data_IF_492355126733
#
_entry.id   IF_492355126733
#
_cell.length_a   1.000
_cell.length_b   1.000
_cell.length_c   1.000
_cell.angle_alpha   90.00
_cell.angle_beta   90.00
_cell.angle_gamma   90.00
#
_symmetry.space_group_name_H-M   'P 1'
#
loop_
_entity.id
_entity.type
_entity.pdbx_description
1 polymer ?
#
# COMPACT_ATOMS: atom_id res chain seq x y z
N UNK A 1 -18.06 28.80 19.13
CA UNK A 1 -19.23 28.08 18.80
C UNK A 1 -19.11 27.13 17.68
N UNK A 2 -19.58 26.01 17.43
CA UNK A 2 -19.84 25.19 16.42
C UNK A 2 -21.03 25.57 15.63
N UNK A 3 -20.65 26.27 14.33
CA UNK A 3 -21.42 26.99 13.23
C UNK A 3 -22.34 25.63 12.85
N UNK A 4 -23.75 26.10 13.84
CA UNK A 4 -24.83 25.27 13.22
C UNK A 4 -25.22 25.51 12.03
N UNK A 5 -24.91 25.30 11.20
CA UNK A 5 -24.95 25.33 9.25
C UNK A 5 -26.70 24.01 9.46
N UNK A 6 -27.41 23.87 9.70
CA UNK A 6 -28.73 23.27 9.26
C UNK A 6 -28.23 24.20 8.23
N UNK A 7 -28.14 22.97 6.90
CA UNK A 7 -28.27 22.87 5.30
C UNK A 7 -29.73 22.94 5.01
N UNK A 8 -30.84 23.37 3.87
CA UNK A 8 -31.81 22.34 3.49
C UNK A 8 -31.33 21.46 2.75
N UNK A 9 -32.21 20.68 2.99
CA UNK A 9 -31.86 19.61 1.64
C UNK A 9 -31.32 19.81 0.49
N UNK A 10 -31.77 21.07 -0.42
CA UNK A 10 -31.59 20.82 -1.43
C UNK A 10 -29.76 21.44 -1.81
N UNK A 11 -29.91 22.44 -0.73
CA UNK A 11 -27.97 22.85 -0.04
C UNK A 11 -27.28 21.92 0.35
N UNK A 12 -27.57 20.86 0.91
CA UNK A 12 -27.18 19.22 1.22
C UNK A 12 -26.66 19.01 -0.58
N UNK A 13 -27.66 18.90 -1.19
CA UNK A 13 -27.25 18.02 -2.62
C UNK A 13 -26.20 18.92 -2.98
N UNK A 14 -26.80 20.09 -3.34
CA UNK A 14 -25.49 21.20 -4.14
C UNK A 14 -24.77 20.81 -3.86
N UNK A 15 -24.05 21.06 -2.25
CA UNK A 15 -22.80 21.04 -1.88
C UNK A 15 -22.28 19.46 -1.94
N UNK A 16 -22.98 18.53 -2.22
CA UNK A 16 -22.41 17.26 -2.11
C UNK A 16 -22.41 16.77 -3.47
N UNK A 17 -22.87 17.48 -4.81
CA UNK A 17 -22.25 17.70 -5.96
C UNK A 17 -20.88 18.04 -6.26
N UNK A 18 -21.08 19.10 -5.42
CA UNK A 18 -19.89 20.29 -6.28
C UNK A 18 -18.56 19.96 -5.21
N UNK A 19 -18.58 19.23 -3.77
CA UNK A 19 -17.37 18.38 -3.51
C UNK A 19 -16.76 17.28 -4.88
N UNK A 20 -18.18 16.82 -5.15
CA UNK A 20 -17.30 15.24 -6.33
C UNK A 20 -16.93 16.09 -7.23
N UNK A 21 -17.48 16.95 -7.80
CA UNK A 21 -16.95 17.80 -9.10
C UNK A 21 -15.40 18.17 -8.42
N UNK A 22 -15.14 19.07 -7.25
CA UNK A 22 -14.06 19.35 -6.70
C UNK A 22 -12.71 18.35 -6.33
N UNK A 23 -13.70 17.57 -6.29
CA UNK A 23 -12.17 16.18 -6.30
C UNK A 23 -11.81 15.81 -7.09
N UNK A 24 -12.72 15.69 -7.99
CA UNK A 24 -12.40 15.32 -9.57
C UNK A 24 -11.23 15.82 -10.13
N UNK A 25 -11.33 17.69 -10.35
CA UNK A 25 -10.31 18.71 -10.51
C UNK A 25 -9.29 18.31 -10.24
N UNK A 26 -8.92 18.02 -8.57
CA UNK A 26 -7.53 17.76 -7.77
C UNK A 26 -6.95 15.98 -8.34
N UNK A 27 -7.84 15.42 -8.64
CA UNK A 27 -7.32 14.21 -9.44
C UNK A 27 -7.93 13.19 -8.48
N UNK A 28 -8.92 13.28 -7.43
CA UNK A 28 -9.80 12.03 -6.85
C UNK A 28 -10.22 11.42 -7.55
N UNK A 29 -10.40 9.91 -7.63
CA UNK A 29 -11.76 9.19 -8.79
C UNK A 29 -12.65 8.71 -7.49
N UNK A 30 -12.75 8.74 -6.61
CA UNK A 30 -13.47 8.98 -5.30
C UNK A 30 -14.41 9.88 -4.29
N UNK A 31 -15.22 9.92 -4.18
CA UNK A 31 -15.11 10.48 -3.22
C UNK A 31 -16.63 10.20 -2.38
N UNK A 32 -16.78 9.82 -1.19
CA UNK A 32 -18.13 9.60 0.01
C UNK A 32 -17.63 9.72 1.18
N UNK A 33 -18.66 10.21 2.26
CA UNK A 33 -18.69 10.65 3.57
C UNK A 33 -18.96 9.70 4.29
N UNK A 34 -18.82 9.38 5.48
CA UNK A 34 -19.34 8.62 6.63
C UNK A 34 -19.12 9.56 7.99
N UNK A 35 -18.98 8.89 9.42
CA UNK A 35 -19.37 8.93 10.68
C UNK A 35 -18.22 8.37 11.02
N UNK A 36 -17.87 8.51 12.60
CA UNK A 36 -16.96 8.13 12.85
C UNK A 36 -16.83 6.68 13.72
N UNK A 37 -18.05 6.31 13.68
CA UNK A 37 -18.27 5.41 14.13
C UNK A 37 -17.44 3.49 13.57
N UNK A 38 -16.58 3.29 13.82
CA UNK A 38 -16.34 2.23 13.53
C UNK A 38 -16.67 0.45 14.13
N UNK A 39 -18.12 0.74 14.81
CA UNK A 39 -18.22 -0.87 15.03
C UNK A 39 -17.29 -2.17 15.43
N UNK A 40 -17.99 -3.29 14.76
CA UNK A 40 -16.30 -4.17 15.14
C UNK A 40 -15.82 -4.28 14.76
N UNK A 41 -15.11 -3.20 13.93
CA UNK A 41 -13.94 -3.04 13.06
C UNK A 41 -13.06 -3.04 14.21
N UNK A 42 -12.74 -2.41 15.54
CA UNK A 42 -12.65 -1.93 16.94
C UNK A 42 -12.00 -3.14 16.92
N UNK A 43 -12.90 -4.07 17.42
CA UNK A 43 -12.70 -5.37 18.29
C UNK A 43 -11.91 -6.18 17.20
N UNK A 44 -12.22 -6.33 16.03
CA UNK A 44 -11.04 -7.08 15.45
C UNK A 44 -10.05 -6.13 15.38
N UNK A 45 -9.84 -5.53 15.20
CA UNK A 45 -8.49 -4.98 15.00
C UNK A 45 -7.78 -5.34 16.83
N UNK A 46 -8.52 -5.07 17.99
CA UNK A 46 -7.63 -5.30 19.42
C UNK A 46 -7.51 -6.88 18.96
N UNK A 47 -8.54 -8.07 18.72
CA UNK A 47 -7.99 -9.21 18.58
C UNK A 47 -6.69 -9.61 17.77
N UNK A 48 -6.41 -9.12 16.64
CA UNK A 48 -5.53 -8.94 15.59
C UNK A 48 -4.16 -8.78 16.20
N UNK A 49 -4.27 -7.63 16.70
CA UNK A 49 -3.28 -6.94 18.16
C UNK A 49 -2.62 -8.18 19.00
N UNK A 50 -3.88 -8.19 20.03
CA UNK A 50 -3.49 -9.24 20.66
C UNK A 50 -2.92 -10.61 20.47
N UNK A 51 -3.04 -11.38 19.42
CA UNK A 51 -2.25 -12.04 18.67
C UNK A 51 -0.88 -12.08 17.95
N UNK A 52 -0.53 -11.08 17.87
CA UNK A 52 1.06 -10.53 17.92
C UNK A 52 0.87 -10.33 15.87
N UNK A 53 -0.18 -10.61 15.69
CA UNK A 53 -0.47 -10.81 14.01
C UNK A 53 0.83 -9.43 13.01
N UNK A 54 0.80 -8.00 14.10
CA UNK A 54 1.02 -7.15 13.57
C UNK A 54 2.56 -7.07 13.54
N UNK A 55 3.34 -8.47 13.95
CA UNK A 55 5.16 -7.91 13.67
C UNK A 55 5.56 -6.92 14.54
N UNK A 56 6.40 -6.25 14.16
CA UNK A 56 7.44 -5.30 14.44
C UNK A 56 6.13 -3.82 14.39
N UNK A 57 5.51 -4.29 14.05
CA UNK A 57 4.67 -2.65 13.39
C UNK A 57 4.22 -2.38 14.66
N UNK A 58 4.76 -1.57 15.55
CA UNK A 58 4.96 -1.58 17.12
C UNK A 58 3.73 0.00 17.24
N UNK A 59 4.02 0.75 16.46
CA UNK A 59 2.71 1.83 16.11
C UNK A 59 1.55 1.45 16.07
N UNK A 60 0.94 0.13 15.02
CA UNK A 60 -0.36 -0.37 15.71
C UNK A 60 -0.75 -0.37 16.91
N UNK A 61 -0.02 -1.31 17.58
CA UNK A 61 -0.05 -1.51 19.09
C UNK A 61 -0.50 -0.04 19.71
N UNK A 62 0.63 0.86 19.75
CA UNK A 62 0.76 2.01 20.71
C UNK A 62 -0.67 3.17 20.25
N UNK A 63 -0.74 3.01 19.24
CA UNK A 63 -1.69 3.74 18.88
C UNK A 63 -3.04 3.31 18.69
N UNK A 64 -3.45 1.91 19.03
CA UNK A 64 -4.54 1.21 18.85
C UNK A 64 -5.98 1.78 19.46
N UNK A 65 -5.79 2.88 20.26
CA UNK A 65 -7.12 3.50 20.67
C UNK A 65 -7.31 4.96 19.81
N UNK A 66 -6.50 5.62 19.20
CA UNK A 66 -7.02 6.60 18.38
C UNK A 66 -7.21 6.15 16.94
N UNK A 67 -7.28 4.63 16.14
CA UNK A 67 -7.76 3.84 15.44
C UNK A 67 -8.99 3.38 15.45
N UNK A 68 -8.96 3.40 16.43
CA UNK A 68 -10.65 2.74 17.51
C UNK A 68 -11.95 4.08 17.41
N UNK A 69 -11.25 4.95 17.54
CA UNK A 69 -11.90 5.89 17.49
C UNK A 69 -11.30 7.71 17.05
N UNK A 70 -11.84 7.50 15.83
CA UNK A 70 -11.25 9.07 14.81
C UNK A 70 -11.43 10.66 15.93
N UNK A 71 -12.35 10.60 16.41
CA UNK A 71 -12.62 11.56 17.85
C UNK A 71 -11.53 11.95 19.18
N UNK A 72 -11.31 10.52 19.04
CA UNK A 72 -9.56 11.18 19.83
C UNK A 72 -8.19 11.14 19.44
N UNK A 73 -8.44 11.16 17.96
CA UNK A 73 -7.34 11.59 17.12
C UNK A 73 -7.40 13.25 16.73
N UNK A 74 -8.99 13.42 16.48
CA UNK A 74 -9.09 14.51 15.99
C UNK A 74 -10.73 15.10 16.84
N UNK A 75 -10.65 15.72 18.40
CA UNK A 75 -11.62 16.44 18.99
C UNK A 75 -12.36 17.19 18.46
N UNK A 76 -13.71 16.72 18.05
CA UNK A 76 -15.03 17.72 17.50
C UNK A 76 -15.46 16.99 16.31
N UNK A 77 -14.41 15.93 15.99
CA UNK A 77 -14.98 15.14 14.44
C UNK A 77 -15.94 14.86 14.63
N UNK A 78 -17.14 15.19 13.57
CA UNK A 78 -18.36 14.30 13.44
C UNK A 78 -18.79 13.69 12.13
N UNK A 79 -17.82 14.22 10.96
CA UNK A 79 -17.61 13.40 9.65
C UNK A 79 -16.64 12.93 9.11
N UNK A 80 -16.37 12.00 8.48
CA UNK A 80 -14.84 11.67 7.77
C UNK A 80 -15.22 11.60 6.11
N UNK A 81 -14.67 12.81 5.30
CA UNK A 81 -14.96 12.97 3.76
C UNK A 81 -13.42 11.87 3.26
N UNK A 82 -13.92 10.47 2.89
CA UNK A 82 -12.57 9.45 2.19
C UNK A 82 -12.61 9.66 0.90
N UNK A 83 -11.44 9.69 -0.02
CA UNK A 83 -11.42 9.44 -1.02
C UNK A 83 -10.29 8.73 -1.54
N UNK A 84 -10.76 8.42 -2.68
CA UNK A 84 -10.03 7.16 -3.43
C UNK A 84 -9.09 8.03 -4.62
N UNK A 85 -7.37 8.01 -4.73
CA UNK A 85 -6.71 8.09 -5.93
C UNK A 85 -6.08 7.06 -7.07
N UNK A 86 -5.92 6.55 -7.51
CA UNK A 86 -5.99 5.46 -8.98
C UNK A 86 -4.55 5.84 -9.20
N UNK A 87 -3.52 4.96 -9.02
CA UNK A 87 -2.16 4.88 -9.28
C UNK A 87 -1.38 4.43 -10.13
N UNK A 88 -2.33 3.55 -11.52
CA UNK A 88 -2.12 3.10 -11.63
C UNK A 88 -1.31 3.54 -13.47
N UNK A 89 0.06 3.54 -13.92
CA UNK A 89 0.21 4.70 -15.02
C UNK A 89 -0.73 3.90 -16.07
N UNK A 90 -0.66 4.71 -17.27
CA UNK A 90 -1.18 4.57 -18.53
C UNK A 90 -0.62 2.54 -19.03
N UNK A 91 0.31 2.93 -19.17
CA UNK A 91 1.52 1.61 -19.53
C UNK A 91 1.15 0.46 -18.64
N UNK A 92 0.55 0.60 -17.82
CA UNK A 92 0.37 -0.43 -16.95
C UNK A 92 -0.39 -1.97 -17.47
N UNK A 93 0.30 -2.99 -16.79
CA UNK A 93 -0.59 -4.59 -17.85
C UNK A 93 0.02 -5.62 -16.77
N UNK A 94 -1.32 -6.06 -16.75
CA UNK A 94 -1.05 -7.11 -15.23
C UNK A 94 -0.52 -8.49 -15.93
N UNK A 95 -0.88 -8.75 -17.05
CA UNK A 95 -0.17 -10.16 -17.85
C UNK A 95 1.26 -9.83 -17.55
N UNK A 96 1.84 -8.77 -17.98
CA UNK A 96 3.05 -8.43 -18.45
C UNK A 96 4.36 -8.39 -16.47
N UNK A 97 3.15 -7.66 -15.22
CA UNK A 97 3.50 -7.90 -14.23
C UNK A 97 3.43 -9.40 -13.60
N UNK A 98 2.94 -10.27 -14.46
CA UNK A 98 3.32 -11.84 -13.95
C UNK A 98 4.40 -12.82 -14.69
N UNK A 99 4.39 -11.49 -15.70
CA UNK A 99 5.78 -12.78 -16.81
C UNK A 99 6.70 -12.18 -15.81
N UNK A 100 6.96 -10.80 -15.07
CA UNK A 100 8.03 -10.23 -14.46
C UNK A 100 8.09 -11.22 -13.12
N UNK A 101 7.18 -11.38 -12.67
CA UNK A 101 7.12 -12.92 -11.51
C UNK A 101 7.50 -13.72 -12.00
N UNK A 102 7.21 -14.16 -12.96
CA UNK A 102 8.02 -15.66 -13.11
C UNK A 102 9.73 -15.63 -13.92
N UNK A 103 10.41 -14.13 -14.11
CA UNK A 103 11.29 -14.57 -14.91
C UNK A 103 12.01 -13.98 -13.60
N UNK A 104 13.15 -14.66 -13.24
CA UNK A 104 13.44 -14.65 -11.60
C UNK A 104 15.20 -13.68 -12.18
N UNK A 105 14.99 -13.45 -13.32
CA UNK A 105 16.47 -12.43 -13.22
C UNK A 105 15.77 -11.00 -13.02
N UNK A 106 14.30 -10.51 -13.19
CA UNK A 106 13.88 -9.48 -12.63
C UNK A 106 13.34 -8.94 -11.32
N UNK A 107 13.75 -8.10 -11.22
CA UNK A 107 13.27 -7.91 -9.66
C UNK A 107 11.95 -7.33 -9.48
N UNK A 108 11.38 -7.75 -8.88
CA UNK A 108 9.97 -6.74 -9.07
C UNK A 108 9.37 -5.89 -7.55
N UNK A 109 9.38 -4.76 -7.98
CA UNK A 109 8.84 -3.59 -7.01
C UNK A 109 7.24 -3.60 -7.51
N UNK A 110 6.21 -3.29 -6.09
CA UNK A 110 4.95 -3.47 -6.27
C UNK A 110 4.91 -2.07 -6.60
N UNK A 111 3.71 -2.11 -7.65
CA UNK A 111 3.39 -1.87 -8.78
C UNK A 111 3.08 0.51 -8.09
N UNK A 112 2.43 0.46 -6.89
CA UNK A 112 1.96 1.44 -6.24
C UNK A 112 3.30 2.41 -6.04
N UNK A 113 4.24 1.76 -5.48
CA UNK A 113 5.68 2.71 -5.32
C UNK A 113 6.19 2.79 -6.34
N UNK A 114 6.12 2.43 -7.56
CA UNK A 114 7.13 3.01 -8.97
C UNK A 114 7.08 4.38 -9.07
N UNK A 115 6.44 5.33 -8.81
CA UNK A 115 6.12 6.39 -8.67
C UNK A 115 6.70 7.84 -7.44
N UNK A 116 6.10 8.59 -7.40
CA UNK A 116 6.26 9.65 -6.52
C UNK A 116 5.52 8.87 -5.25
N UNK A 117 6.30 9.47 -4.00
CA UNK A 117 5.78 9.15 -2.68
C UNK A 117 4.43 9.34 -2.68
N UNK A 118 3.36 8.83 -2.56
CA UNK A 118 1.94 8.80 -2.84
C UNK A 118 1.34 9.93 -1.47
N UNK A 119 2.26 9.76 -0.51
CA UNK A 119 2.04 10.32 1.16
C UNK A 119 1.91 12.09 0.78
N UNK A 120 2.85 12.32 0.41
CA UNK A 120 3.34 13.58 0.15
C UNK A 120 1.75 14.31 -1.61
N UNK A 121 2.23 13.50 -2.27
CA UNK A 121 0.82 14.11 -3.13
C UNK A 121 -0.74 13.56 -2.57
N UNK A 122 -1.00 12.71 -2.13
CA UNK A 122 -2.15 12.62 -1.64
C UNK A 122 -2.54 13.62 -0.26
N UNK A 123 -1.05 13.89 0.45
CA UNK A 123 -1.51 14.67 1.23
C UNK A 123 -2.00 16.35 0.62
N UNK A 124 -0.78 16.82 -0.32
CA UNK A 124 -1.04 18.23 -0.46
C UNK A 124 -2.73 18.56 -1.32
N UNK A 125 -2.71 17.33 -2.33
CA UNK A 125 -3.99 17.38 -2.76
C UNK A 125 -5.42 17.79 -1.57
N UNK A 126 -5.12 16.71 -0.78
CA UNK A 126 -6.49 16.61 0.53
C UNK A 126 -6.72 18.14 1.25
N UNK A 127 -5.42 19.08 1.56
CA UNK A 127 -5.32 20.10 1.73
C UNK A 127 -5.75 21.13 0.96
N UNK A 128 -5.37 20.79 -0.32
CA UNK A 128 -5.68 22.21 -1.61
C UNK A 128 -7.46 21.71 -1.39
N UNK A 129 -7.84 20.49 -1.33
CA UNK A 129 -9.53 20.54 -1.56
C UNK A 129 -10.27 20.94 -0.17
N UNK A 130 -9.33 20.78 1.13
CA UNK A 130 -9.74 21.08 2.50
C UNK A 130 -10.13 22.84 2.10
N UNK A 131 -9.07 23.26 2.00
CA UNK A 131 -9.07 24.92 1.80
C UNK A 131 -10.13 25.25 0.81
N UNK A 132 -10.50 24.50 -0.40
CA UNK A 132 -11.26 24.42 -1.17
C UNK A 132 -12.94 24.47 -0.36
N UNK A 133 -12.99 23.48 0.39
CA UNK A 133 -14.28 23.41 1.18
C UNK A 133 -14.29 24.51 1.45
N UNK A 134 -13.25 25.13 2.59
CA UNK A 134 -13.67 25.93 3.63
C UNK A 134 -13.92 27.74 2.98
N UNK A 135 -13.34 27.78 2.11
CA UNK A 135 -13.97 28.59 0.56
C UNK A 135 -15.37 28.87 0.42
N UNK A 136 -15.59 27.23 0.23
CA UNK A 136 -17.28 27.32 -0.19
C UNK A 136 -18.69 27.75 0.80
N UNK A 137 -18.01 27.07 2.30
CA UNK A 137 -19.05 26.79 3.52
C UNK A 137 -18.22 27.83 4.54
N UNK A 138 -17.19 28.59 4.59
CA UNK A 138 -16.80 29.19 5.64
C UNK A 138 -15.87 28.25 6.65
N UNK A 139 -15.79 28.48 7.67
CA UNK A 139 -14.45 28.27 8.51
C UNK A 139 -14.86 26.79 8.87
N UNK A 140 -14.26 25.60 9.22
CA UNK A 140 -14.40 24.86 9.77
C UNK A 140 -13.40 23.87 10.33
N UNK A 141 -13.29 23.36 11.26
CA UNK A 141 -11.96 22.43 12.01
C UNK A 141 -12.08 21.12 10.94
N UNK A 142 -10.69 20.96 10.16
CA UNK A 142 -10.78 19.94 9.81
C UNK A 142 -8.83 19.32 9.77
N UNK A 143 -8.36 18.40 9.44
CA UNK A 143 -7.50 17.72 9.23
C UNK A 143 -7.35 16.53 8.53
N UNK A 144 -6.37 16.78 7.62
CA UNK A 144 -6.72 15.53 6.41
C UNK A 144 -4.98 14.18 6.99
N UNK A 145 -5.81 13.17 6.40
CA UNK A 145 -4.37 12.56 6.50
C UNK A 145 -4.49 11.44 5.22
N UNK A 146 -3.63 10.93 4.86
CA UNK A 146 -3.15 9.39 4.39
C UNK A 146 -1.72 8.43 4.68
N UNK A 147 -2.66 7.01 5.16
CA UNK A 147 -1.90 6.09 5.24
C UNK A 147 -1.02 6.32 6.88
N UNK A 148 0.02 6.73 7.11
CA UNK A 148 0.55 7.42 8.37
C UNK A 148 -0.11 7.60 9.32
N UNK A 149 -1.03 7.78 9.68
CA UNK A 149 -1.81 8.22 10.60
C UNK A 149 -2.77 6.93 10.97
N UNK A 150 -2.46 6.80 12.72
CA UNK A 150 -3.76 6.05 13.44
C UNK A 150 -5.06 6.28 13.23
N UNK A 151 -5.21 5.63 11.70
CA UNK A 151 -6.84 5.55 11.43
C UNK A 151 -6.91 3.99 10.66
N UNK A 152 -8.06 3.89 10.75
CA UNK A 152 -8.77 2.64 9.99
C UNK A 152 -9.32 3.14 8.57
N UNK A 153 -8.53 3.66 7.67
CA UNK A 153 -8.75 4.23 6.63
C UNK A 153 -9.72 3.04 5.25
N UNK A 154 -9.38 2.22 5.76
CA UNK A 154 -9.95 0.74 4.58
C UNK A 154 -11.50 0.53 5.36
N UNK A 155 -11.58 1.12 6.93
CA UNK A 155 -12.80 0.74 7.40
C UNK A 155 -13.72 1.76 7.25
N UNK A 156 -13.27 3.35 7.64
CA UNK A 156 -13.73 4.38 6.74
C UNK A 156 -14.44 4.60 5.68
N UNK A 157 -13.52 4.69 4.35
CA UNK A 157 -13.89 3.94 2.96
C UNK A 157 -14.76 2.93 3.06
N UNK A 158 -14.97 1.62 3.31
CA UNK A 158 -15.80 0.90 3.31
C UNK A 158 -17.03 1.54 3.97
N UNK A 159 -17.45 1.80 5.35
CA UNK A 159 -18.80 2.36 5.43
C UNK A 159 -19.35 3.87 4.68
N UNK A 160 -18.43 4.03 4.48
CA UNK A 160 -18.38 5.93 3.36
C UNK A 160 -19.00 5.06 2.18
N UNK A 161 -19.11 3.52 1.21
CA UNK A 161 -19.74 3.26 0.73
C UNK A 161 -18.58 3.34 -0.75
N UNK A 162 -17.18 3.74 -0.30
CA UNK A 162 -16.27 3.99 -1.66
C UNK A 162 -15.76 2.39 -2.20
N UNK A 163 -16.46 1.17 -1.38
CA UNK A 163 -15.87 -0.24 -1.97
C UNK A 163 -16.03 -1.05 -0.81
N UNK A 164 -15.97 -2.05 -0.83
CA UNK A 164 -15.98 -3.24 0.31
C UNK A 164 -14.66 -3.98 0.80
N UNK A 165 -14.37 -4.39 2.20
CA UNK A 165 -13.25 -5.22 2.19
C UNK A 165 -13.39 -6.22 1.62
N UNK A 166 -11.89 -6.28 0.51
CA UNK A 166 -11.59 -7.67 0.03
C UNK A 166 -11.16 -8.65 0.62
N UNK A 167 -11.13 -9.83 0.53
CA UNK A 167 -10.92 -11.30 1.33
C UNK A 167 -9.41 -10.83 1.80
N UNK A 168 -8.62 -10.29 0.54
CA UNK A 168 -7.35 -9.79 1.09
C UNK A 168 -7.02 -8.99 2.01
N UNK A 169 -8.00 -8.28 2.76
CA UNK A 169 -7.93 -7.14 3.25
C UNK A 169 -7.78 -5.47 2.64
N UNK A 170 -7.84 -5.27 1.51
CA UNK A 170 -7.41 -4.02 0.69
C UNK A 170 -9.00 -3.17 0.69
N UNK A 171 -9.40 -2.99 0.22
CA UNK A 171 -10.26 -2.01 -0.36
C UNK A 171 -10.62 -2.56 -1.55
N UNK A 172 -11.76 -2.96 -2.13
CA UNK A 172 -12.36 -2.67 -3.51
C UNK A 172 -13.43 -2.27 -3.73
N UNK A 173 -13.17 -1.54 -4.98
CA UNK A 173 -14.53 -1.72 -5.55
C UNK A 173 -14.76 -1.70 -7.05
N UNK A 174 -16.13 -1.79 -7.77
CA UNK A 174 -16.63 -1.87 -9.21
C UNK A 174 -15.85 -1.38 -10.05
N UNK A 175 -15.09 0.13 -10.00
CA UNK A 175 -15.05 1.09 -11.20
C UNK A 175 -13.06 1.05 -11.59
N UNK A 176 -12.36 0.32 -10.02
CA UNK A 176 -11.29 0.46 -9.94
C UNK A 176 -10.29 -0.69 -9.58
N UNK A 177 -11.14 -1.63 -9.02
CA UNK A 177 -10.92 -2.85 -8.15
C UNK A 177 -10.02 -2.22 -6.98
N UNK A 178 -8.90 -2.54 -6.42
CA UNK A 178 -8.01 -2.19 -5.84
C UNK A 178 -6.44 -1.27 -5.19
N UNK A 179 -6.72 -0.64 -7.35
CA UNK A 179 -5.51 -0.15 -7.51
C UNK A 179 -5.68 1.45 -7.36
N UNK A 180 -5.74 1.69 -5.80
CA UNK A 180 -5.93 3.37 -5.61
C UNK A 180 -5.63 3.40 -4.03
N UNK A 181 -4.98 4.82 -3.65
CA UNK A 181 -4.82 5.09 -2.80
C UNK A 181 -6.01 5.15 -2.21
N UNK A 182 -6.10 5.37 -0.31
CA UNK A 182 -7.30 5.95 0.53
C UNK A 182 -6.72 7.46 1.11
N UNK A 183 -7.37 7.92 0.92
CA UNK A 183 -7.11 9.87 2.01
C UNK A 183 -8.24 10.14 2.53
N UNK A 184 -8.30 10.75 3.94
CA UNK A 184 -9.13 11.11 4.53
C UNK A 184 -9.28 12.68 5.16
N UNK A 185 -10.44 13.32 5.22
CA UNK A 185 -10.49 14.25 5.92
C UNK A 185 -11.37 14.22 6.60
N UNK A 186 -11.37 14.68 8.26
CA UNK A 186 -11.87 14.43 9.36
C UNK A 186 -12.34 15.95 9.57
N UNK A 187 -13.89 16.18 9.59
CA UNK A 187 -14.43 17.30 9.41
C UNK A 187 -15.81 17.63 10.91
N UNK A 188 -15.58 19.07 11.37
CA UNK A 188 -16.68 19.15 12.45
C UNK A 188 -17.92 20.07 12.03
N UNK A 189 -17.83 19.30 11.05
CA UNK A 189 -19.26 19.86 9.85
C UNK A 189 -19.43 18.88 9.53
N UNK A 190 -21.48 18.55 9.98
CA UNK A 190 -22.10 17.79 9.66
C UNK A 190 -23.02 17.41 8.27
N UNK A 191 -21.91 16.91 7.41
CA UNK A 191 -21.99 16.67 6.15
C UNK A 191 -23.11 15.18 6.21
N UNK A 192 -24.01 15.53 5.08
CA UNK A 192 -24.75 14.17 4.27
C UNK A 192 -23.66 12.72 4.63
N UNK A 193 -24.28 11.74 5.31
CA UNK A 193 -23.75 10.24 4.82
C UNK A 193 -23.85 9.86 3.59
N UNK A 194 -22.70 9.61 3.31
CA UNK A 194 -23.62 8.12 2.29
C UNK A 194 -23.84 6.76 2.36
N UNK A 195 -24.46 6.27 1.58
CA UNK A 195 -24.79 4.69 1.89
C UNK A 195 -23.34 3.84 1.91
N UNK A 196 -23.59 2.68 2.88
CA UNK A 196 -22.60 1.65 2.62
C UNK A 196 -23.10 0.58 1.54
N UNK A 197 -21.83 -0.15 0.58
CA UNK A 197 -22.16 -1.31 -0.70
C UNK A 197 -21.98 -2.44 -0.46
N UNK A 198 -22.30 -3.44 -1.04
CA UNK A 198 -22.49 -4.66 -0.77
C UNK A 198 -21.37 -5.62 -1.19
N UNK A 199 -20.93 -6.27 -0.12
CA UNK A 199 -19.59 -7.20 -0.88
C UNK A 199 -19.92 -8.20 -1.57
N UNK A 200 -18.57 -8.05 -2.92
CA UNK A 200 -18.79 -8.83 -3.84
C UNK A 200 -17.95 -9.88 -4.30
N UNK A 201 -16.99 -9.86 -2.60
CA UNK A 201 -15.93 -11.21 -3.35
C UNK A 201 -16.81 -12.41 -3.19
N UNK A 202 -17.85 -12.66 -2.94
CA UNK A 202 -18.76 -14.51 -2.85
C UNK A 202 -17.83 -14.94 -2.50
N UNK A 203 -17.86 -16.85 -3.01
CA UNK A 203 -17.30 -17.87 -2.92
C UNK A 203 -15.67 -17.99 -3.30
N UNK A 204 -15.48 -16.41 -4.27
CA UNK A 204 -13.99 -16.79 -4.44
C UNK A 204 -12.71 -16.55 -3.71
N UNK A 205 -11.76 -17.79 -4.08
CA UNK A 205 -10.67 -17.74 -3.20
C UNK A 205 -9.55 -17.28 -3.47
N UNK A 206 -9.21 -17.05 -4.80
CA UNK A 206 -8.09 -17.08 -5.60
C UNK A 206 -7.07 -15.66 -4.96
N UNK A 207 -7.29 -14.90 -4.13
CA UNK A 207 -6.03 -14.36 -3.30
C UNK A 207 -5.75 -14.98 -2.64
N UNK A 208 -6.28 -15.94 -1.76
CA UNK A 208 -5.99 -16.39 -0.66
C UNK A 208 -4.92 -17.29 -0.95
N UNK A 209 -5.80 -18.24 -2.35
CA UNK A 209 -4.60 -19.14 -2.67
C UNK A 209 -3.49 -18.93 -3.57
N UNK A 210 -3.48 -17.93 -4.15
CA UNK A 210 -2.60 -17.78 -5.00
C UNK A 210 -0.79 -16.81 -3.68
N UNK A 211 -1.23 -16.52 -2.43
CA UNK A 211 -0.80 -15.58 -1.71
C UNK A 211 0.29 -16.70 -1.48
N UNK A 212 1.77 -16.65 -1.68
CA UNK A 212 3.16 -17.70 -1.89
C UNK A 212 3.41 -18.01 0.19
N UNK A 213 3.15 -16.69 0.63
CA UNK A 213 3.67 -16.93 1.96
C UNK A 213 2.45 -17.65 2.97
N UNK A 214 1.28 -17.83 2.25
CA UNK A 214 -0.24 -17.97 2.85
C UNK A 214 -0.47 -17.11 3.65
N UNK A 215 0.10 -16.00 3.70
CA UNK A 215 -0.06 -14.57 5.00
C UNK A 215 -1.54 -14.18 5.21
N UNK A 216 -2.56 -14.31 3.89
CA UNK A 216 -4.17 -14.31 4.23
C UNK A 216 -4.51 -15.87 4.51
N UNK A 217 -4.82 -15.74 6.21
CA UNK A 217 -4.41 -16.55 6.98
C UNK A 217 -6.41 -17.43 6.57
N UNK A 218 -7.11 -16.35 6.32
CA UNK A 218 -8.72 -16.55 6.30
C UNK A 218 -9.34 -15.44 5.36
N UNK A 219 -10.76 -15.87 5.13
CA UNK A 219 -11.23 -14.48 4.34
C UNK A 219 -11.34 -13.30 5.29
N UNK A 220 -10.69 -12.05 4.79
CA UNK A 220 -10.23 -10.68 6.00
C UNK A 220 -9.86 -10.85 6.86
N UNK A 221 -8.45 -11.91 6.82
CA UNK A 221 -7.76 -12.11 7.95
C UNK A 221 -6.28 -12.35 7.38
N UNK A 222 -5.27 -11.30 7.97
CA UNK A 222 -3.71 -11.37 7.48
C UNK A 222 -3.23 -11.35 8.94
N UNK A 223 -1.98 -12.77 8.26
CA UNK A 223 -1.15 -12.53 9.14
C UNK A 223 0.50 -11.75 9.04
N UNK A 224 0.67 -9.97 9.17
CA UNK A 224 1.28 -9.20 8.53
C UNK A 224 2.74 -10.31 8.61
N UNK A 225 3.19 -11.03 9.54
CA UNK A 225 4.41 -11.39 9.76
C UNK A 225 5.00 -12.15 8.76
N UNK A 226 3.73 -12.90 8.02
CA UNK A 226 3.89 -13.91 6.51
C UNK A 226 3.93 -12.75 5.32
N UNK A 227 3.35 -11.55 5.43
CA UNK A 227 2.99 -11.00 4.06
C UNK A 227 4.46 -10.45 3.60
N UNK A 228 4.55 -11.08 2.09
CA UNK A 228 6.07 -10.67 1.82
C UNK A 228 5.80 -8.70 2.05
N UNK A 229 4.65 -7.98 1.65
CA UNK A 229 4.91 -6.51 1.93
C UNK A 229 5.42 -6.60 2.90
N UNK A 230 4.68 -6.90 4.30
CA UNK A 230 5.50 -6.87 5.68
C UNK A 230 6.95 -6.79 5.52
N UNK A 231 7.25 -7.96 5.37
CA UNK A 231 8.74 -8.49 5.31
C UNK A 231 9.92 -7.75 4.45
N UNK A 232 9.45 -7.24 3.83
CA UNK A 232 10.22 -6.86 2.43
C UNK A 232 10.32 -4.61 2.76
N UNK A 233 9.15 -4.29 3.79
CA UNK A 233 8.76 -3.50 4.21
C UNK A 233 9.22 -2.55 5.54
N UNK A 234 8.28 -3.24 6.29
CA UNK A 234 7.79 -3.33 7.50
C UNK A 234 8.88 -3.82 8.72
N UNK A 235 9.35 -4.99 8.46
CA UNK A 235 10.13 -6.05 9.48
C UNK A 235 11.86 -5.05 8.89
N UNK A 236 12.44 -5.10 10.60
CA UNK A 236 13.57 -4.50 10.74
C UNK A 236 14.82 -5.32 10.27
N UNK A 237 14.30 -6.88 10.53
CA UNK A 237 15.34 -7.61 10.99
C UNK A 237 15.16 -8.81 9.96
N UNK A 238 16.24 -9.40 10.00
CA UNK A 238 16.49 -10.60 9.41
C UNK A 238 14.96 -11.25 8.77
N UNK A 239 15.03 -11.86 6.95
CA UNK A 239 13.96 -12.52 6.92
C UNK A 239 13.94 -13.67 7.46
N UNK A 240 12.84 -14.43 7.67
CA UNK A 240 12.45 -15.79 8.36
C UNK A 240 13.25 -16.58 7.14
N UNK A 241 13.51 -17.75 7.34
CA UNK A 241 14.60 -18.57 6.45
C UNK A 241 13.53 -19.02 5.90
N UNK A 242 12.51 -19.73 6.17
CA UNK A 242 11.32 -19.90 5.65
C UNK A 242 10.04 -19.56 4.59
N UNK A 243 10.71 -18.45 4.70
CA UNK A 243 9.45 -16.99 3.58
C UNK A 243 10.39 -16.90 2.90
N UNK A 244 12.00 -17.05 2.33
CA UNK A 244 12.98 -16.52 1.68
C UNK A 244 12.97 -17.52 -0.41
N UNK A 245 12.49 -18.41 -0.04
CA UNK A 245 12.23 -19.10 -1.11
C UNK A 245 10.87 -18.84 -1.91
N UNK A 246 10.10 -18.36 -0.71
CA UNK A 246 8.40 -18.31 -1.38
C UNK A 246 8.10 -16.86 -2.12
N UNK A 247 9.61 -15.62 -1.25
CA UNK A 247 9.20 -14.36 -1.84
C UNK A 247 9.82 -14.28 -2.98
N UNK A 248 10.58 -15.24 -3.58
CA UNK A 248 10.65 -15.09 -5.47
C UNK A 248 11.90 -13.74 -5.28
N UNK A 249 11.72 -13.28 -6.75
CA UNK A 249 11.71 -12.04 -7.08
C UNK A 249 11.23 -10.94 -6.81
N UNK A 250 10.50 -10.96 -5.57
CA UNK A 250 10.18 -9.62 -4.60
C UNK A 250 10.80 -8.87 -4.09
N UNK A 251 11.18 -7.69 -4.57
CA UNK A 251 12.53 -7.04 -3.54
C UNK A 251 11.81 -5.57 -2.75
N UNK A 252 10.53 -5.64 -3.30
CA UNK A 252 9.18 -3.99 -2.47
C UNK A 252 8.45 -4.29 -2.30
N UNK A 253 7.64 -4.83 -1.80
CA UNK A 253 6.17 -4.91 -1.54
C UNK A 253 5.65 -5.98 -2.18
N UNK A 254 4.47 -6.47 -2.46
CA UNK A 254 3.92 -7.77 -3.08
C UNK A 254 2.44 -7.78 -4.04
N UNK A 255 2.20 -7.52 -4.75
CA UNK A 255 1.17 -7.40 -5.47
C UNK A 255 0.18 -8.76 -6.03
N UNK A 256 0.72 -9.75 -5.43
CA UNK A 256 0.38 -11.48 -6.02
C UNK A 256 -1.39 -11.08 -5.78
N UNK A 257 -1.89 -11.07 -4.30
CA UNK A 257 -3.48 -11.10 -4.79
C UNK A 257 -4.42 -9.80 -5.21
N UNK A 258 -3.44 -8.90 -5.53
CA UNK A 258 -4.26 -7.99 -5.96
C UNK A 258 -4.33 -8.14 -7.99
N UNK A 259 -3.00 -8.45 -8.40
CA UNK A 259 -3.21 -9.14 -9.67
C UNK A 259 -4.06 -10.36 -10.02
N UNK A 260 -4.36 -11.40 -8.76
CA UNK A 260 -5.19 -12.41 -9.11
C UNK A 260 -6.01 -11.89 -9.18
N UNK A 261 -6.84 -10.94 -8.25
CA UNK A 261 -8.09 -10.61 -7.93
C UNK A 261 -9.20 -10.08 -9.31
N UNK A 262 -10.20 -10.79 -9.81
CA UNK A 262 -10.67 -10.60 -10.72
C UNK A 262 -11.32 -9.15 -10.89
N UNK A 263 -11.88 -8.38 -9.48
CA UNK A 263 -12.05 -7.45 -9.50
C UNK A 263 -11.00 -5.86 -10.56
N UNK A 264 -9.73 -6.47 -10.52
CA UNK A 264 -9.05 -5.61 -11.11
C UNK A 264 -8.53 -5.79 -12.08
N UNK A 265 -9.50 -6.42 -13.09
CA UNK A 265 -9.78 -6.75 -14.61
C UNK A 265 -10.76 -4.86 -14.91
N UNK A 266 -10.91 -4.00 -13.92
CA UNK A 266 -11.73 -2.73 -14.04
C UNK A 266 -10.70 -1.85 -13.68
N UNK A 267 -9.73 -1.98 -13.20
CA UNK A 267 -8.37 -0.96 -12.50
C UNK A 267 -8.45 -0.13 -13.97
N UNK A 268 -8.78 1.45 -13.18
CA UNK A 268 -8.81 2.21 -14.30
C UNK A 268 -7.17 3.01 -13.60
N UNK A 269 -6.99 3.23 -15.19
CA UNK A 269 -5.19 4.30 -15.30
C UNK A 269 -5.85 5.77 -14.39
N UNK A 270 -4.59 6.13 -13.77
CA UNK A 270 -3.90 7.62 -13.66
C UNK A 270 -3.87 8.17 -14.77
N UNK A 271 -4.60 9.61 -14.61
CA UNK A 271 -3.49 10.60 -15.59
C UNK A 271 -2.54 11.38 -15.27
N UNK A 272 -2.33 11.00 -13.40
CA UNK A 272 -1.55 12.11 -12.54
C UNK A 272 0.31 11.47 -13.17
N UNK A 273 0.93 12.24 -13.49
CA UNK A 273 2.10 11.87 -14.29
C UNK A 273 2.95 11.45 -12.67
N UNK A 274 2.55 12.05 -11.61
CA UNK A 274 3.00 11.85 -10.42
C UNK A 274 3.53 10.30 -10.04
N UNK A 275 2.61 9.40 -10.57
CA UNK A 275 2.63 7.53 -10.46
C UNK A 275 3.53 6.90 -11.23
N UNK A 276 3.73 8.20 -12.56
CA UNK A 276 4.26 7.48 -13.86
C UNK A 276 5.82 6.61 -12.99
N UNK A 277 6.08 5.54 -13.67
CA UNK A 277 7.12 4.85 -13.04
C UNK A 277 8.51 5.46 -13.58
N UNK A 278 9.56 5.48 -12.45
CA UNK A 278 10.89 6.44 -12.39
C UNK A 278 11.84 5.24 -12.32
N UNK A 279 13.24 5.68 -12.94
CA UNK A 279 14.34 5.19 -12.98
C UNK A 279 14.33 3.60 -13.19
N UNK A 280 13.35 3.24 -14.06
CA UNK A 280 12.92 1.64 -14.80
C UNK A 280 12.47 0.48 -13.66
N UNK A 281 11.94 0.90 -12.52
CA UNK A 281 11.93 -0.08 -11.60
C UNK A 281 10.76 -0.93 -11.92
N UNK A 282 9.47 -0.88 -12.67
CA UNK A 282 8.98 -1.67 -13.26
C UNK A 282 9.95 -2.68 -14.43
N UNK A 283 10.85 -2.57 -14.55
CA UNK A 283 11.95 -3.50 -15.72
C UNK A 283 12.95 -3.71 -15.29
N UNK A 284 13.60 -3.61 -13.82
CA UNK A 284 14.77 -3.50 -13.54
C UNK A 284 15.46 -4.88 -13.39
N UNK A 285 16.46 -5.07 -13.71
CA UNK A 285 16.66 -6.51 -13.51
C UNK A 285 17.64 -6.49 -11.92
N UNK A 286 17.69 -8.05 -11.58
CA UNK A 286 18.16 -8.06 -10.25
C UNK A 286 19.65 -7.40 -10.00
N UNK A 287 20.55 -7.66 -10.79
CA UNK A 287 21.93 -7.05 -11.24
C UNK A 287 22.20 -5.51 -11.02
N UNK A 288 21.26 -5.17 -11.86
CA UNK A 288 21.30 -3.30 -11.99
C UNK A 288 20.71 -2.42 -10.59
N UNK A 289 20.07 -3.44 -10.07
CA UNK A 289 19.45 -2.62 -8.68
C UNK A 289 20.44 -3.01 -7.76
N UNK A 290 21.20 -3.96 -7.46
CA UNK A 290 22.47 -4.61 -6.95
C UNK A 290 23.34 -4.04 -7.33
N UNK A 291 23.77 -3.60 -7.94
CA UNK A 291 24.83 -2.43 -8.37
C UNK A 291 24.84 -0.71 -8.02
N UNK A 292 23.31 -0.56 -7.26
CA UNK A 292 23.33 1.00 -7.30
C UNK A 292 24.30 0.56 -5.65
N UNK A 293 25.27 2.25 -5.62
CA UNK A 293 25.58 2.31 -4.08
C UNK A 293 24.28 2.85 -3.24
N UNK A 294 24.88 3.26 -1.93
CA UNK A 294 23.77 3.57 -1.07
C UNK A 294 23.92 5.12 -1.78
N UNK A 295 24.64 5.86 -1.67
CA UNK A 295 24.06 7.36 -2.47
C UNK A 295 23.60 7.42 -3.97
N UNK A 296 23.61 6.18 -4.73
CA UNK A 296 22.15 6.23 -6.05
C UNK A 296 21.35 5.79 -5.37
N UNK A 297 21.36 5.06 -4.25
CA UNK A 297 20.13 4.92 -4.05
C UNK A 297 19.74 5.51 -3.11
N UNK A 298 19.57 6.28 -2.15
CA UNK A 298 19.16 7.35 -1.75
C UNK A 298 18.94 8.63 -2.90
N UNK A 299 19.52 8.94 -3.67
CA UNK A 299 19.54 10.15 -5.15
C UNK A 299 18.17 9.56 -5.80
N UNK A 300 18.04 8.24 -6.52
CA UNK A 300 17.32 7.54 -6.98
C UNK A 300 15.88 7.52 -6.00
N UNK A 301 15.79 6.74 -5.18
CA UNK A 301 14.61 7.06 -4.25
C UNK A 301 14.07 8.29 -3.45
N UNK A 302 14.94 9.67 -3.65
CA UNK A 302 14.41 11.37 -3.23
C UNK A 302 13.29 11.12 -3.72
N UNK A 303 12.14 11.34 -2.69
CA UNK A 303 10.67 11.67 -3.45
C UNK A 303 9.87 10.62 -3.74
N UNK A 304 10.68 9.38 -3.36
CA UNK A 304 9.78 7.71 -3.20
C UNK A 304 9.48 7.17 -1.88
N UNK A 305 8.04 6.56 -1.98
CA UNK A 305 7.82 5.53 -0.81
C UNK A 305 8.98 5.04 -0.36
N UNK A 306 9.78 4.09 -1.45
CA UNK A 306 10.99 3.36 -1.21
C UNK A 306 12.27 3.39 -0.23
N UNK A 307 12.40 4.89 -0.04
CA UNK A 307 13.48 5.60 0.21
C UNK A 307 13.43 5.18 1.81
N UNK A 308 12.22 5.08 2.42
CA UNK A 308 12.05 5.03 3.93
C UNK A 308 13.11 3.63 4.57
N UNK A 309 12.68 2.38 3.60
CA UNK A 309 13.57 1.27 4.42
C UNK A 309 14.82 1.33 4.29
N UNK A 310 15.41 2.60 3.81
CA UNK A 310 16.94 2.46 3.85
C UNK A 310 17.71 1.49 3.26
N UNK A 311 19.49 1.60 2.77
CA UNK A 311 19.84 0.98 1.35
C UNK A 311 20.30 -0.87 2.59
N UNK A 312 20.39 -0.39 3.65
CA UNK A 312 20.57 -2.06 4.25
C UNK A 312 19.26 -2.86 3.91
N UNK A 313 18.23 -2.84 4.12
CA UNK A 313 17.28 -3.62 3.84
C UNK A 313 16.64 -3.58 2.56
N UNK A 314 17.00 -2.71 1.60
CA UNK A 314 16.96 -2.58 0.00
C UNK A 314 18.03 -4.05 -0.24
N UNK A 315 19.37 -3.59 -0.14
CA UNK A 315 19.90 -5.02 -0.13
C UNK A 315 19.96 -5.77 0.19
N UNK A 316 19.26 -6.27 1.76
CA UNK A 316 18.84 -7.75 2.58
C UNK A 316 18.13 -8.19 1.26
N UNK A 317 16.65 -7.52 0.93
CA UNK A 317 15.78 -8.04 0.08
C UNK A 317 16.35 -8.32 -1.31
N UNK A 318 17.11 -7.62 -2.42
CA UNK A 318 17.26 -7.83 -3.26
C UNK A 318 18.44 -9.20 -3.07
N UNK A 319 19.35 -9.45 -2.11
CA UNK A 319 20.30 -10.67 -1.33
C UNK A 319 19.09 -11.87 -1.93
N UNK A 320 18.19 -11.93 -1.03
CA UNK A 320 17.29 -13.26 -1.26
C UNK A 320 16.86 -13.14 -2.65
N UNK A 321 16.07 -12.19 -3.55
CA UNK A 321 16.11 -12.44 -4.43
C UNK A 321 17.33 -13.10 -5.83
N UNK A 322 18.73 -12.73 -5.55
CA UNK A 322 19.07 -13.36 -6.10
C UNK A 322 19.79 -14.82 -5.58
N UNK A 323 18.73 -15.44 -4.48
CA UNK A 323 19.14 -16.60 -3.90
C UNK A 323 18.36 -17.33 -4.51
N UNK A 324 17.28 -16.60 -4.80
CA UNK A 324 16.23 -17.56 -5.40
C UNK A 324 16.74 -17.71 -6.86
N UNK A 325 17.11 -16.75 -7.60
CA UNK A 325 17.37 -16.67 -9.13
C UNK A 325 18.71 -17.65 -9.18
N UNK A 326 19.15 -18.00 -7.97
CA UNK A 326 20.57 -18.72 -8.07
C UNK A 326 19.60 -20.71 -7.98
N UNK A 327 19.00 -20.98 -7.37
CA UNK A 327 18.55 -21.97 -7.14
C UNK A 327 17.53 -22.14 -8.15
N UNK A 328 17.07 -20.91 -9.51
CA UNK A 328 16.41 -21.27 -10.40
C UNK A 328 16.75 -22.34 -11.46
N UNK A 329 16.45 -23.10 -11.60
CA UNK A 329 16.47 -24.22 -13.21
C UNK A 329 16.37 -23.07 -14.89
N UNK A 330 15.56 -22.32 -14.85
CA UNK A 330 15.73 -21.98 -16.09
C UNK A 330 16.74 -20.47 -15.98
N UNK A 331 17.23 -20.17 -15.24
CA UNK A 331 18.67 -18.93 -15.29
C UNK A 331 20.00 -20.00 -15.58
N UNK A 332 20.59 -19.20 -16.51
CA UNK A 332 21.79 -19.84 -17.32
C UNK A 332 23.19 -19.74 -16.38
N UNK A 333 23.72 -20.53 -16.40
CA UNK A 333 24.97 -20.58 -15.43
C UNK A 333 25.98 -19.49 -15.81
N UNK A 334 25.96 -18.99 -16.78
CA UNK A 334 26.74 -17.51 -16.71
C UNK A 334 26.29 -16.71 -16.40
N UNK A 335 24.86 -16.62 -16.03
CA UNK A 335 24.21 -15.68 -15.11
C UNK A 335 24.20 -15.69 -13.66
N UNK A 336 24.12 -16.89 -13.04
CA UNK A 336 24.14 -17.45 -11.88
C UNK A 336 25.68 -17.10 -11.82
N UNK A 337 26.85 -17.34 -12.54
CA UNK A 337 28.24 -16.55 -12.14
C UNK A 337 28.26 -15.34 -11.71
N UNK A 338 27.22 -14.49 -12.66
CA UNK A 338 27.28 -12.97 -12.41
C UNK A 338 26.85 -12.88 -11.08
N UNK A 339 25.66 -13.50 -10.61
CA UNK A 339 24.98 -13.22 -9.44
C UNK A 339 26.29 -13.64 -8.16
N UNK A 340 26.86 -15.11 -8.51
CA UNK A 340 27.89 -15.48 -7.03
C UNK A 340 28.43 -14.24 -7.31
N UNK A 341 29.66 -13.66 -8.42
CA UNK A 341 30.39 -12.84 -8.35
C UNK A 341 29.91 -11.57 -7.46
N UNK A 342 28.70 -10.98 -7.80
CA UNK A 342 27.97 -9.73 -7.02
C UNK A 342 27.99 -9.78 -5.82
N UNK A 343 27.18 -10.93 -5.63
CA UNK A 343 27.18 -11.25 -4.00
C UNK A 343 28.64 -11.25 -3.31
N UNK A 344 29.13 -12.26 -4.41
CA UNK A 344 30.38 -12.16 -2.99
C UNK A 344 31.36 -10.55 -3.05
N UNK A 345 31.35 -10.06 -4.25
CA UNK A 345 32.06 -8.47 -3.91
C UNK A 345 31.41 -7.86 -3.11
N UNK A 346 30.06 -7.92 -2.90
CA UNK A 346 29.27 -7.34 -1.89
C UNK A 346 29.15 -7.49 -0.34
N UNK A 347 29.65 -8.45 -0.35
CA UNK A 347 30.19 -8.83 1.20
C UNK A 347 31.37 -7.82 2.08
N UNK A 348 32.33 -7.46 1.29
CA UNK A 348 32.85 -6.07 1.84
C UNK A 348 32.54 -5.34 2.29
N UNK A 349 31.17 -4.57 1.44
CA UNK A 349 30.48 -3.18 1.95
C UNK A 349 28.68 -3.67 2.83
N UNK A 350 28.60 -5.06 3.36
CA UNK A 350 27.63 -5.48 4.15
C UNK A 350 27.79 -5.49 4.99
N UNK A 351 26.81 -4.77 5.49
CA UNK A 351 26.52 -5.15 7.49
C UNK A 351 26.12 -6.35 7.45
N UNK A 352 25.70 -6.99 8.68
CA UNK A 352 26.16 -8.36 9.44
C UNK A 352 24.37 -8.74 8.85
N UNK A 353 23.17 -7.95 8.87
CA UNK A 353 21.91 -8.60 8.24
C UNK A 353 22.14 -8.75 6.97
N UNK A 354 22.94 -8.39 6.08
CA UNK A 354 23.16 -8.00 5.11
C UNK A 354 23.88 -8.95 4.24
N UNK A 355 25.05 -9.31 5.42
CA UNK A 355 25.86 -10.67 4.97
C UNK A 355 24.91 -12.08 5.32
N UNK A 356 24.32 -12.07 6.39
CA UNK A 356 23.57 -13.35 6.44
C UNK A 356 22.88 -13.67 5.79
N UNK A 357 22.19 -12.88 4.43
CA UNK A 357 21.58 -13.14 3.09
C UNK A 357 22.14 -13.38 2.01
N UNK A 358 23.33 -12.80 1.97
CA UNK A 358 24.13 -12.88 0.65
C UNK A 358 24.76 -14.60 0.98
N UNK A 359 25.06 -14.79 2.40
CA UNK A 359 25.87 -16.04 2.80
C UNK A 359 24.48 -17.49 2.24
N UNK A 360 23.47 -16.86 2.88
CA UNK A 360 22.34 -17.95 2.73
C UNK A 360 21.92 -17.99 1.21
N UNK A 361 22.06 -16.77 0.58
CA UNK A 361 21.59 -17.10 -1.46
C UNK A 361 22.44 -17.94 -2.00
N UNK A 362 24.18 -17.72 -1.52
CA UNK A 362 25.34 -18.55 -2.02
C UNK A 362 25.40 -19.98 -1.41
N UNK A 363 24.93 -20.43 0.05
CA UNK A 363 24.60 -21.88 0.49
C UNK A 363 23.44 -22.50 -0.02
N UNK A 364 22.47 -21.78 -0.72
CA UNK A 364 20.80 -22.69 -0.93
C UNK A 364 20.75 -22.40 -2.25
N UNK A 365 22.24 -22.43 -3.24
CA UNK A 365 21.78 -22.36 -4.31
C UNK A 365 21.72 -23.77 -5.35
N UNK A 366 21.36 -24.49 -4.79
CA UNK A 366 21.25 -26.22 -5.31
C UNK A 366 19.59 -26.67 -5.46
#
# INVERSE_FOLDING_TARGET
>A
MPLSTHFSTQDESKLRAWLGVKAGELGFDGLRITDTQLGVASERLQKWLAEGRHGHMEYMQRHADLRSDPQLLVPGTVRVICVTMNYLPQESDFELEWKRLEDPMQAVVSMYARGRDYHKVLRNRLQEFAKAIEEKIGAFGYRVFTDSAPLMEVELARKAGLGWRGKHTLLLNRESGSTFFLGEILVDVPLPIDQEIEEHCGSCTSCIDVCPTRAITAPYQLDARRCISYLTIENPEAIPVEFRRAMGNRVYGCDDCQLICPWNKFAKRTQLSDFAQRHGLGQASLLHLWSWTETEFERRHEGSAIRRIGYSRWRRNLAVAMGNALASPIVSDQDKERIRKALGEGIATADAMVTEHIQWALEHSF
#
